data_IF_191437984483
#
_entry.id   IF_191437984483
#
_cell.length_a   1.000
_cell.length_b   1.000
_cell.length_c   1.000
_cell.angle_alpha   90.00
_cell.angle_beta   90.00
_cell.angle_gamma   90.00
#
_symmetry.space_group_name_H-M   'P 1'
#
loop_
_entity.id
_entity.type
_entity.pdbx_description
1 polymer ?
#
# COMPACT_ATOMS: atom_id res chain seq x y z
N UNK A 1 27.55 20.55 -15.10
CA UNK A 1 27.48 19.02 -15.28
C UNK A 1 26.28 18.55 -14.41
N UNK A 2 25.04 17.93 -14.70
CA UNK A 2 24.38 17.71 -13.77
C UNK A 2 24.67 16.79 -12.40
N UNK A 3 24.21 17.24 -11.73
CA UNK A 3 24.59 17.07 -10.09
C UNK A 3 22.77 16.40 -9.53
N UNK A 4 23.13 15.54 -8.96
CA UNK A 4 22.08 15.00 -8.06
C UNK A 4 22.38 14.38 -6.43
N UNK A 5 21.63 13.64 -6.25
CA UNK A 5 21.73 13.47 -4.32
C UNK A 5 21.98 12.21 -3.96
N UNK A 6 22.97 11.27 -3.56
CA UNK A 6 23.12 10.10 -3.35
C UNK A 6 21.70 9.66 -2.57
N UNK A 7 20.99 8.69 -2.83
CA UNK A 7 19.85 7.96 -2.40
C UNK A 7 20.23 7.36 -0.78
N UNK A 8 21.59 6.85 -0.67
CA UNK A 8 21.79 6.35 0.45
C UNK A 8 22.35 7.16 1.93
N UNK A 9 23.56 8.41 1.43
CA UNK A 9 23.79 9.07 2.36
C UNK A 9 23.02 10.89 2.26
N UNK A 10 22.39 10.97 1.05
CA UNK A 10 21.68 12.42 0.82
C UNK A 10 22.87 13.47 0.64
N UNK A 11 24.18 12.85 0.26
CA UNK A 11 25.16 14.02 -0.13
C UNK A 11 25.24 14.56 -1.45
N UNK A 12 25.72 15.29 -2.29
CA UNK A 12 25.58 16.34 -3.88
C UNK A 12 26.71 14.80 -4.16
N UNK A 13 26.19 14.30 -5.42
CA UNK A 13 26.50 13.34 -6.30
C UNK A 13 27.15 13.67 -7.79
N UNK A 14 27.69 13.84 -8.63
CA UNK A 14 27.50 13.47 -9.90
C UNK A 14 26.42 12.30 -10.33
N UNK A 15 25.60 13.18 -11.93
CA UNK A 15 24.70 11.86 -12.24
C UNK A 15 25.29 11.12 -13.26
N UNK A 16 26.49 10.73 -13.18
CA UNK A 16 27.48 9.87 -13.99
C UNK A 16 28.24 9.28 -12.76
N UNK A 17 28.00 9.19 -11.77
CA UNK A 17 28.98 9.01 -10.77
C UNK A 17 28.87 7.16 -10.80
N UNK A 18 30.29 6.98 -10.74
CA UNK A 18 30.50 5.24 -10.99
C UNK A 18 30.11 4.80 -9.37
N UNK A 19 30.59 5.89 -8.14
CA UNK A 19 29.97 4.79 -6.97
C UNK A 19 29.77 6.57 -6.23
N UNK A 20 29.07 6.23 -4.71
CA UNK A 20 29.27 7.58 -3.79
C UNK A 20 30.07 7.84 -3.77
N UNK A 21 31.14 8.81 -3.30
CA UNK A 21 32.43 8.95 -2.67
C UNK A 21 32.19 9.44 -1.45
N UNK A 22 30.84 9.44 -0.85
CA UNK A 22 30.88 9.76 0.78
C UNK A 22 30.59 8.42 1.45
N UNK A 23 30.01 7.60 0.91
CA UNK A 23 29.38 6.64 1.69
C UNK A 23 29.89 4.79 1.01
N UNK A 24 30.79 5.14 -0.22
CA UNK A 24 31.03 4.23 -0.68
C UNK A 24 29.71 3.26 -1.89
N UNK A 25 28.49 3.68 -1.88
CA UNK A 25 27.55 3.13 -2.70
C UNK A 25 27.81 3.19 -3.44
N UNK A 26 27.26 1.68 -4.60
CA UNK A 26 27.47 1.23 -6.23
C UNK A 26 26.71 1.95 -6.57
N UNK A 27 26.77 1.90 -8.12
CA UNK A 27 25.89 3.39 -8.42
C UNK A 27 24.20 3.03 -8.70
N UNK A 28 24.03 1.83 -8.83
CA UNK A 28 22.30 1.12 -8.68
C UNK A 28 21.70 1.84 -7.60
N UNK A 29 22.45 1.95 -6.18
CA UNK A 29 22.12 1.89 -5.00
C UNK A 29 22.25 3.81 -4.90
N UNK A 30 23.47 4.49 -5.13
CA UNK A 30 23.77 6.29 -5.04
C UNK A 30 22.59 7.05 -6.17
N UNK A 31 22.53 6.36 -7.36
CA UNK A 31 21.79 7.18 -7.88
C UNK A 31 20.51 6.04 -8.43
N UNK A 32 19.81 5.98 -7.53
CA UNK A 32 18.29 4.90 -7.59
C UNK A 32 17.54 6.22 -7.53
N UNK A 33 16.40 5.98 -7.79
CA UNK A 33 15.54 6.94 -8.07
C UNK A 33 14.89 7.27 -6.57
N UNK A 34 15.45 8.11 -5.82
CA UNK A 34 15.02 7.98 -4.51
C UNK A 34 13.14 8.04 -4.38
N UNK A 35 12.80 7.00 -4.06
CA UNK A 35 11.74 6.38 -3.56
C UNK A 35 11.66 7.69 -2.27
N UNK A 36 11.52 8.88 -2.54
CA UNK A 36 11.17 9.79 -1.51
C UNK A 36 10.34 9.42 -0.54
N UNK A 37 10.26 9.22 0.60
CA UNK A 37 9.55 8.12 1.22
C UNK A 37 8.93 9.57 2.19
N UNK A 38 7.66 9.85 1.61
CA UNK A 38 6.80 11.16 2.20
C UNK A 38 6.69 12.37 1.48
N UNK A 39 6.68 12.42 -0.35
CA UNK A 39 6.27 13.26 -0.54
C UNK A 39 5.76 13.32 -1.84
N UNK A 40 5.48 11.78 -2.35
CA UNK A 40 4.30 12.04 -3.40
C UNK A 40 3.12 12.14 -3.12
N UNK A 41 1.93 13.15 -3.77
CA UNK A 41 0.77 13.37 -3.40
C UNK A 41 0.22 12.37 -3.36
N UNK A 42 -0.64 12.42 -1.97
CA UNK A 42 -1.77 11.39 -1.95
C UNK A 42 -2.46 11.57 -3.07
N UNK A 43 -3.13 10.24 -3.66
CA UNK A 43 -4.46 9.69 -4.51
C UNK A 43 -5.48 10.63 -4.01
N UNK A 44 -5.98 11.66 -4.80
CA UNK A 44 -7.21 12.32 -4.33
C UNK A 44 -8.63 11.77 -3.73
N UNK A 45 -8.80 10.08 -4.52
CA UNK A 45 -9.78 9.49 -3.63
C UNK A 45 -9.44 9.00 -1.58
N UNK A 46 -8.32 8.52 -1.59
CA UNK A 46 -7.34 8.43 -0.18
C UNK A 46 -7.50 9.37 0.12
N UNK A 47 -6.73 10.89 -0.03
CA UNK A 47 -6.59 12.23 0.78
C UNK A 47 -8.14 12.63 1.43
N UNK A 48 -9.21 12.45 0.61
CA UNK A 48 -10.76 12.36 0.69
C UNK A 48 -11.08 11.76 1.66
N UNK A 49 -10.97 10.32 1.93
CA UNK A 49 -11.04 8.96 2.88
C UNK A 49 -10.72 9.29 3.69
N UNK A 50 -9.41 9.89 3.97
CA UNK A 50 -8.74 10.24 5.16
C UNK A 50 -9.02 11.55 5.80
N UNK A 51 -10.01 12.17 4.92
CA UNK A 51 -10.59 13.31 5.23
C UNK A 51 -12.00 12.98 6.30
N UNK A 52 -12.47 12.23 5.54
CA UNK A 52 -13.88 11.81 5.63
C UNK A 52 -13.64 11.25 7.04
N UNK A 53 -12.64 10.08 7.06
CA UNK A 53 -12.59 9.70 8.84
C UNK A 53 -12.05 10.18 10.05
N UNK A 54 -11.29 11.24 9.34
CA UNK A 54 -10.91 11.98 10.89
C UNK A 54 -11.77 13.48 10.87
N UNK A 55 -12.51 13.83 10.45
CA UNK A 55 -13.58 14.81 10.67
C UNK A 55 -12.34 16.16 10.24
N UNK A 56 -11.15 15.99 9.39
CA UNK A 56 -10.72 17.21 9.30
C UNK A 56 -10.66 17.59 7.99
N UNK A 57 -11.45 18.61 8.26
CA UNK A 57 -12.41 19.59 6.37
C UNK A 57 -11.23 20.45 5.77
N UNK A 58 -9.93 20.60 6.42
CA UNK A 58 -9.13 21.47 5.31
C UNK A 58 -7.53 21.49 6.27
N UNK A 59 -6.73 22.33 5.48
CA UNK A 59 -5.00 21.78 5.80
C UNK A 59 -4.41 21.07 5.17
N UNK A 60 -3.17 20.68 5.55
CA UNK A 60 -2.59 19.68 4.50
C UNK A 60 -2.57 18.61 5.62
N UNK A 61 -2.35 17.24 5.27
CA UNK A 61 -1.60 16.29 5.94
C UNK A 61 -0.73 15.90 6.51
N UNK A 62 -0.49 16.21 7.37
CA UNK A 62 1.33 16.38 8.50
C UNK A 62 1.50 14.96 8.69
N UNK A 63 2.56 14.42 8.37
CA UNK A 63 3.17 12.73 8.64
C UNK A 63 2.51 12.22 9.93
N UNK A 64 2.74 13.28 11.12
CA UNK A 64 1.57 12.56 12.50
C UNK A 64 0.28 12.35 12.41
N UNK A 65 -0.61 13.10 11.79
CA UNK A 65 -2.25 12.65 11.25
C UNK A 65 -1.73 11.54 10.92
N UNK A 66 -0.93 11.03 9.64
CA UNK A 66 -0.89 9.80 8.84
C UNK A 66 -0.44 8.62 9.54
N UNK A 67 0.50 8.74 10.36
CA UNK A 67 0.82 8.27 11.30
C UNK A 67 0.13 7.61 11.89
N UNK A 68 -0.82 7.93 12.45
CA UNK A 68 -1.89 7.70 13.50
C UNK A 68 -3.64 6.87 12.88
N UNK A 69 -3.02 6.86 11.52
CA UNK A 69 -4.64 6.29 10.83
C UNK A 69 -4.07 4.82 11.05
N UNK A 70 -4.99 4.44 11.59
CA UNK A 70 -5.57 3.02 11.30
C UNK A 70 -6.68 2.22 10.55
N UNK A 71 -7.73 2.84 10.53
CA UNK A 71 -8.54 2.63 9.34
C UNK A 71 -9.15 3.47 8.58
N UNK A 72 -9.05 2.73 7.21
CA UNK A 72 -9.05 3.30 5.54
C UNK A 72 -10.71 2.60 5.38
N UNK A 73 -11.69 3.43 4.76
CA UNK A 73 -12.52 3.00 3.89
C UNK A 73 -12.74 3.69 2.32
N UNK A 74 -12.66 2.45 1.87
CA UNK A 74 -12.51 3.32 0.10
C UNK A 74 -13.79 2.63 -0.83
N UNK A 75 -15.08 2.46 0.59
CA UNK A 75 -16.19 1.55 -0.35
C UNK A 75 -16.71 2.32 -1.51
N UNK A 76 -16.95 1.56 -2.46
CA UNK A 76 -18.06 2.54 -3.72
C UNK A 76 -17.16 3.48 -3.89
N UNK A 77 -15.73 3.21 -3.74
CA UNK A 77 -14.90 4.55 -4.92
C UNK A 77 -14.33 3.85 -5.96
N UNK A 78 -14.29 4.14 -7.38
CA UNK A 78 -13.27 2.83 -8.31
C UNK A 78 -12.11 3.84 -8.04
N UNK A 79 -10.89 2.91 -8.19
CA UNK A 79 -9.59 3.30 -8.36
C UNK A 79 -8.95 2.65 -9.39
N UNK A 80 -8.52 3.47 -10.36
CA UNK A 80 -7.85 3.45 -11.55
C UNK A 80 -6.34 3.15 -11.55
N UNK A 81 -5.80 3.71 -10.49
CA UNK A 81 -4.61 3.44 -10.39
C UNK A 81 -3.92 3.03 -9.23
N UNK A 82 -4.29 1.74 -9.45
CA UNK A 82 -4.04 0.88 -7.89
C UNK A 82 -2.28 1.32 -7.56
N UNK A 83 -1.45 0.90 -8.11
CA UNK A 83 0.37 1.72 -7.89
C UNK A 83 0.00 2.64 -7.21
N UNK A 84 -0.11 3.39 -7.81
CA UNK A 84 -0.18 4.91 -6.87
C UNK A 84 -1.22 5.03 -5.85
N UNK A 85 -2.41 4.17 -5.55
CA UNK A 85 -3.26 3.81 -4.22
C UNK A 85 -2.46 3.36 -3.17
N UNK A 86 -1.49 2.17 -3.39
CA UNK A 86 -0.84 1.32 -2.92
C UNK A 86 0.64 2.03 -2.17
N UNK A 87 1.06 3.34 -3.46
CA UNK A 87 2.39 4.29 -2.51
C UNK A 87 2.04 4.70 -1.56
N UNK A 88 0.40 5.38 -1.37
CA UNK A 88 -0.52 6.01 -0.75
C UNK A 88 -0.61 5.33 0.38
N UNK A 89 -0.35 4.37 0.75
CA UNK A 89 -1.33 3.38 1.24
C UNK A 89 0.40 2.99 2.23
N UNK A 90 1.50 2.94 1.90
CA UNK A 90 2.63 3.11 2.54
C UNK A 90 2.89 3.92 3.14
N UNK A 91 2.59 5.58 3.32
CA UNK A 91 2.34 6.59 4.19
C UNK A 91 1.45 6.11 5.69
N UNK A 92 0.92 4.73 5.52
CA UNK A 92 0.08 4.74 6.87
C UNK A 92 0.67 3.48 7.57
N UNK A 93 1.79 3.88 8.26
CA UNK A 93 2.46 2.63 8.99
C UNK A 93 1.44 2.23 10.02
N UNK A 94 0.95 2.45 10.46
CA UNK A 94 -0.21 1.97 11.49
C UNK A 94 -1.91 1.58 11.23
N UNK A 95 -1.95 1.27 9.55
CA UNK A 95 -3.05 0.88 9.03
C UNK A 95 -3.30 -0.46 9.41
N UNK A 96 -4.35 -0.74 10.16
CA UNK A 96 -5.41 -1.91 10.36
C UNK A 96 -5.90 -2.62 9.84
N UNK A 97 -7.03 -2.06 9.52
CA UNK A 97 -8.51 -1.92 8.38
C UNK A 97 -8.53 -1.12 7.19
N UNK A 98 -8.37 -2.31 6.22
CA UNK A 98 -8.94 -1.29 5.08
C UNK A 98 -10.18 -2.34 4.19
N UNK A 99 -10.80 -0.97 4.18
CA UNK A 99 -12.24 -1.18 3.60
C UNK A 99 -11.79 -1.42 1.26
N UNK A 100 -12.21 -1.57 1.01
CA UNK A 100 -11.89 -1.97 -0.59
C UNK A 100 -13.39 -1.94 -1.40
N UNK A 101 -14.19 -1.96 -0.52
CA UNK A 101 -15.40 -3.05 -1.40
C UNK A 101 -16.38 -2.35 -2.39
N UNK A 102 -15.96 -2.83 -3.70
CA UNK A 102 -16.57 -2.32 -4.90
C UNK A 102 -15.63 -1.05 -5.26
N UNK A 103 -14.75 -1.20 -4.92
CA UNK A 103 -13.32 -0.16 -5.80
C UNK A 103 -13.11 -0.96 -7.70
N UNK A 104 -13.35 -1.72 -7.61
CA UNK A 104 -12.94 -2.89 -8.95
C UNK A 104 -11.37 -3.33 -9.13
N UNK A 105 -11.12 -3.66 -7.96
CA UNK A 105 -10.01 -4.00 -7.39
C UNK A 105 -9.90 -5.25 -8.30
N UNK A 106 -8.63 -6.13 -8.91
CA UNK A 106 -8.62 -7.35 -9.67
C UNK A 106 -7.56 -8.44 -8.98
N UNK A 107 -6.41 -7.66 -9.05
CA UNK A 107 -5.67 -8.42 -8.32
C UNK A 107 -4.84 -7.54 -6.90
N UNK A 108 -5.07 -8.68 -5.76
CA UNK A 108 -4.40 -8.02 -4.82
C UNK A 108 -2.93 -8.67 -4.62
N UNK A 109 -2.14 -8.75 -5.74
CA UNK A 109 -0.93 -8.88 -5.25
C UNK A 109 -0.21 -7.71 -4.93
N UNK A 110 -0.68 -6.30 -5.16
CA UNK A 110 0.18 -5.24 -4.60
C UNK A 110 0.25 -5.20 -2.85
N UNK A 111 -1.09 -5.53 -2.31
CA UNK A 111 -1.65 -5.51 -0.92
C UNK A 111 -0.35 -6.24 0.22
N UNK A 112 0.02 -7.56 -0.81
CA UNK A 112 0.65 -8.43 -0.01
C UNK A 112 1.98 -7.85 0.82
N UNK A 113 2.41 -6.59 0.80
CA UNK A 113 3.39 -5.66 1.77
C UNK A 113 2.66 -5.60 3.01
N UNK A 114 1.25 -5.43 3.56
CA UNK A 114 0.77 -4.40 4.37
C UNK A 114 0.54 -5.55 5.35
N UNK A 115 1.59 -6.14 5.68
CA UNK A 115 1.52 -7.51 6.77
C UNK A 115 1.02 -6.66 8.23
N UNK A 116 0.73 -5.55 8.21
CA UNK A 116 0.38 -4.77 9.99
C UNK A 116 -1.56 -5.03 9.79
N UNK A 117 -1.97 -5.33 8.68
CA UNK A 117 -3.08 -6.01 8.47
C UNK A 117 -4.18 -6.60 9.12
N UNK A 118 -5.35 -6.48 9.85
CA UNK A 118 -5.95 -7.23 10.84
C UNK A 118 -7.33 -7.67 10.19
N UNK A 119 -7.85 -6.47 9.55
CA UNK A 119 -9.03 -6.52 8.99
C UNK A 119 -9.05 -5.89 7.30
N UNK A 120 -9.93 -6.78 6.36
CA UNK A 120 -9.43 -6.55 5.25
C UNK A 120 -11.23 -6.76 4.28
N UNK A 121 -11.52 -5.35 3.62
CA UNK A 121 -12.99 -5.47 2.84
C UNK A 121 -12.63 -5.89 2.02
N UNK A 122 -12.77 -6.46 0.65
CA UNK A 122 -12.18 -7.18 -0.80
C UNK A 122 -14.03 -6.67 -1.14
N UNK A 123 -14.84 -7.06 -0.84
CA UNK A 123 -16.52 -7.46 -1.12
C UNK A 123 -16.75 -7.09 -2.56
N UNK A 124 -17.46 -7.71 -3.29
CA UNK A 124 -18.41 -6.91 -4.77
C UNK A 124 -17.06 -6.54 -5.65
N UNK A 125 -15.97 -6.95 -5.94
CA UNK A 125 -14.53 -6.44 -6.55
C UNK A 125 -14.36 -7.73 -7.71
N UNK A 126 -13.67 -7.57 -8.59
CA UNK A 126 -13.13 -8.53 -9.63
C UNK A 126 -12.27 -9.64 -9.40
N UNK A 127 -12.11 -9.50 -8.21
CA UNK A 127 -10.63 -10.80 -7.57
C UNK A 127 -11.20 -11.97 -8.30
N UNK A 128 -10.02 -12.59 -8.99
CA UNK A 128 -9.84 -14.26 -9.24
C UNK A 128 -8.42 -14.80 -8.74
N UNK A 129 -7.46 -14.19 -8.14
CA UNK A 129 -6.40 -14.86 -7.55
C UNK A 129 -6.27 -13.71 -6.36
N UNK A 130 -5.58 -15.08 -5.30
CA UNK A 130 -5.26 -14.40 -3.66
C UNK A 130 -4.49 -14.54 -3.34
N UNK A 131 -3.33 -14.76 -4.31
CA UNK A 131 -1.95 -15.04 -3.98
C UNK A 131 -0.87 -14.27 -3.64
N UNK A 132 -1.09 -12.82 -3.64
CA UNK A 132 -0.90 -11.80 -2.66
C UNK A 132 -1.06 -11.41 -1.42
N UNK A 133 -2.08 -11.49 -0.85
CA UNK A 133 -2.23 -11.94 0.50
C UNK A 133 -2.47 -12.79 1.40
N UNK A 134 -1.65 -13.78 0.98
CA UNK A 134 -1.14 -15.27 1.24
C UNK A 134 -0.40 -14.89 2.52
N UNK A 135 0.59 -13.94 2.31
CA UNK A 135 1.95 -13.68 2.92
C UNK A 135 1.35 -12.40 4.07
N UNK A 136 -0.63 -12.43 4.47
CA UNK A 136 -0.97 -11.19 5.78
C UNK A 136 -0.83 -12.00 6.49
N UNK A 137 -0.26 -12.57 6.93
CA UNK A 137 -0.26 -13.56 8.37
C UNK A 137 -0.97 -13.00 9.48
N UNK A 138 -0.95 -11.55 9.97
CA UNK A 138 -1.77 -10.78 11.04
C UNK A 138 -3.24 -10.86 10.65
N UNK A 139 -4.02 -11.06 9.27
CA UNK A 139 -5.07 -10.70 9.24
C UNK A 139 -5.83 -11.54 9.58
N UNK A 140 -6.78 -10.96 10.83
CA UNK A 140 -7.43 -12.14 11.18
C UNK A 140 -9.13 -11.95 10.58
N UNK A 141 -9.50 -11.00 9.78
CA UNK A 141 -10.72 -11.30 9.30
C UNK A 141 -10.36 -10.75 7.84
N UNK A 142 -11.19 -11.54 6.29
CA UNK A 142 -10.97 -10.94 5.47
C UNK A 142 -12.59 -11.17 4.47
N UNK A 143 -13.47 -10.62 4.26
CA UNK A 143 -14.58 -10.46 3.08
C UNK A 143 -14.53 -10.42 1.84
N UNK A 144 -14.35 -11.58 0.76
CA UNK A 144 -14.32 -12.24 -0.18
C UNK A 144 -15.47 -11.98 -1.24
N UNK A 145 -16.38 -11.74 -0.37
CA UNK A 145 -18.05 -12.18 -1.38
C UNK A 145 -18.07 -11.19 -2.35
N UNK A 146 -18.90 -11.82 -3.50
CA UNK A 146 -19.47 -11.15 -4.61
C UNK A 146 -17.83 -11.00 -5.49
N UNK A 147 -17.08 -11.78 -5.27
CA UNK A 147 -15.99 -11.94 -6.27
C UNK A 147 -16.12 -13.19 -7.02
N UNK A 148 -14.85 -13.46 -8.04
CA UNK A 148 -14.94 -14.37 -8.93
C UNK A 148 -14.15 -15.94 -9.00
N UNK A 149 -13.91 -15.90 -7.63
CA UNK A 149 -12.33 -16.44 -6.75
C UNK A 149 -13.00 -18.14 -7.05
N UNK A 150 -12.03 -18.70 -7.40
CA UNK A 150 -12.16 -19.95 -7.99
C UNK A 150 -11.71 -20.87 -6.35
N UNK A 151 -12.36 -21.98 -6.14
CA UNK A 151 -12.06 -23.05 -5.14
C UNK A 151 -10.81 -22.88 -4.59
N UNK A 152 -10.00 -23.59 -5.65
CA UNK A 152 -8.68 -24.00 -5.02
C UNK A 152 -7.65 -22.44 -4.67
N UNK A 153 -8.51 -21.31 -4.97
CA UNK A 153 -7.36 -20.42 -4.30
C UNK A 153 -7.73 -19.97 -3.25
N UNK A 154 -9.22 -20.65 -2.61
CA UNK A 154 -9.59 -20.34 -1.37
C UNK A 154 -8.94 -21.17 -0.65
N UNK A 155 -8.73 -22.62 -0.69
CA UNK A 155 -8.15 -23.64 -0.35
C UNK A 155 -6.59 -23.20 -0.07
N UNK A 156 -5.65 -22.55 -0.87
CA UNK A 156 -4.34 -21.99 -0.74
C UNK A 156 -4.75 -21.14 0.15
N UNK A 157 -5.57 -20.35 0.32
CA UNK A 157 -5.86 -18.89 1.26
C UNK A 157 -6.03 -19.45 2.77
N UNK A 158 -6.90 -20.21 3.17
CA UNK A 158 -7.13 -21.14 4.28
C UNK A 158 -6.06 -21.74 4.68
N UNK A 159 -4.84 -22.45 3.67
CA UNK A 159 -3.90 -22.86 4.51
C UNK A 159 -2.80 -21.74 4.69
N UNK A 160 -2.54 -20.91 3.83
CA UNK A 160 -1.77 -20.04 4.26
C UNK A 160 -2.30 -18.92 5.93
N UNK A 161 -3.48 -18.99 5.88
CA UNK A 161 -4.23 -18.16 7.29
C UNK A 161 -4.99 -19.16 7.94
N UNK A 162 -4.46 -19.44 8.35
CA UNK A 162 -5.55 -21.08 9.74
C UNK A 162 -6.28 -20.33 10.68
N UNK A 163 -5.57 -18.80 11.13
CA UNK A 163 -6.07 -18.38 12.12
C UNK A 163 -6.85 -17.15 11.74
N UNK A 164 -7.13 -16.97 10.06
CA UNK A 164 -8.21 -15.69 9.88
C UNK A 164 -9.51 -16.20 9.38
N UNK A 165 -10.21 -15.49 9.62
CA UNK A 165 -11.59 -15.66 9.52
C UNK A 165 -11.49 -14.96 8.19
N UNK A 166 -12.13 -16.40 7.11
CA UNK A 166 -12.83 -16.03 5.63
C UNK A 166 -13.79 -16.10 5.24
N UNK A 167 -15.02 -14.39 5.13
CA UNK A 167 -16.14 -14.71 4.54
C UNK A 167 -16.13 -14.37 2.99
N UNK A 168 -17.09 -15.45 2.62
CA UNK A 168 -17.12 -15.46 1.29
C UNK A 168 -18.69 -15.77 0.75
#
# INVERSE_FOLDING_TARGET
MSMTQCAECTQPISSKAVMCPHCGAPPEVALAKRIQKGNEPLPEVLDEAIRAACMWPEGDLTDHQLSNIEQIKLDDRKVEDWPAMVAGFRQLPKLKMLGLSRTGLTDVGLLGEFSQLRYLYLEKNGITHLSGICGLKNLKQIWLYGNSIHHEQLIKLEQALPKCEIFI
#
